data_IF_536460013220
#
_entry.id   IF_536460013220
#
_cell.length_a   1.000
_cell.length_b   1.000
_cell.length_c   1.000
_cell.angle_alpha   90.00
_cell.angle_beta   90.00
_cell.angle_gamma   90.00
#
_symmetry.space_group_name_H-M   'P 1'
#
loop_
_entity.id
_entity.type
_entity.pdbx_description
1 polymer ?
#
# COMPACT_ATOMS: atom_id res chain seq x y z
N UNK A 1 3.31 -15.77 8.34
CA UNK A 1 4.29 -15.12 8.85
C UNK A 1 3.75 -13.25 8.73
N UNK A 2 3.79 -12.87 7.35
CA UNK A 2 3.51 -11.77 6.83
C UNK A 2 2.41 -10.85 7.19
N UNK A 3 1.24 -11.93 7.00
CA UNK A 3 0.01 -11.53 7.55
C UNK A 3 -0.44 -10.86 8.70
N UNK A 4 0.43 -11.82 9.58
CA UNK A 4 0.14 -10.99 11.28
C UNK A 4 1.09 -9.80 11.39
N UNK A 5 2.44 -9.95 10.28
CA UNK A 5 3.19 -8.30 10.97
C UNK A 5 2.19 -7.45 10.26
N UNK A 6 1.67 -7.36 9.17
CA UNK A 6 1.15 -6.44 8.45
C UNK A 6 -0.15 -6.01 8.80
N UNK A 7 -0.77 -6.51 9.86
CA UNK A 7 -1.82 -6.49 10.77
C UNK A 7 -1.03 -5.94 12.34
N UNK A 8 -0.36 -5.68 12.43
CA UNK A 8 0.40 -5.02 13.59
C UNK A 8 0.48 -3.80 13.85
N UNK A 9 -0.55 -3.14 13.62
CA UNK A 9 -0.67 -1.61 13.23
C UNK A 9 -0.27 -1.47 14.59
N UNK A 10 -0.91 -2.19 15.83
CA UNK A 10 0.06 -1.75 17.32
C UNK A 10 1.67 -1.16 17.14
N UNK A 11 2.10 -1.97 16.49
CA UNK A 11 3.81 -1.70 16.71
C UNK A 11 4.12 -1.35 15.27
N UNK A 12 4.39 -0.37 14.67
CA UNK A 12 5.12 0.12 13.09
C UNK A 12 6.85 -0.42 13.41
N UNK A 13 7.36 -0.13 14.24
CA UNK A 13 8.48 -0.78 14.61
C UNK A 13 8.94 -1.64 13.72
N UNK A 14 7.67 -3.14 13.95
CA UNK A 14 7.98 -4.37 13.63
C UNK A 14 7.18 -4.42 12.50
N UNK A 15 6.50 -3.30 11.63
CA UNK A 15 6.18 -3.60 10.29
C UNK A 15 7.63 -2.68 9.87
N UNK A 16 8.34 -1.92 10.34
CA UNK A 16 9.62 -1.15 9.86
C UNK A 16 10.86 -2.21 9.52
N UNK A 17 10.75 -3.08 10.59
CA UNK A 17 11.92 -3.68 10.43
C UNK A 17 11.35 -5.16 9.95
N UNK A 18 10.79 -5.55 9.66
CA UNK A 18 10.17 -6.94 8.64
C UNK A 18 10.17 -6.02 7.26
N UNK A 19 9.86 -5.03 7.18
CA UNK A 19 9.94 -4.17 5.61
C UNK A 19 10.96 -4.39 5.33
N UNK A 20 12.28 -3.61 5.55
CA UNK A 20 14.00 -4.00 5.66
C UNK A 20 14.17 -5.31 5.60
N UNK A 21 13.81 -6.22 5.89
CA UNK A 21 14.43 -7.73 5.04
C UNK A 21 13.50 -8.28 4.25
N UNK A 22 12.60 -8.37 4.03
CA UNK A 22 11.63 -8.54 3.07
C UNK A 22 12.29 -7.64 1.39
N UNK A 23 12.27 -6.46 1.56
CA UNK A 23 12.62 -5.58 0.63
C UNK A 23 13.48 -6.30 -0.49
N UNK A 24 15.17 -6.74 0.08
CA UNK A 24 15.99 -7.78 -1.09
C UNK A 24 15.33 -8.67 -1.55
N UNK A 25 14.81 -9.60 -1.02
CA UNK A 25 14.11 -10.82 -1.16
C UNK A 25 13.07 -11.03 -2.45
N UNK A 26 11.72 -9.60 -1.88
CA UNK A 26 10.88 -9.09 -3.31
C UNK A 26 12.06 -8.53 -4.57
N UNK A 27 13.13 -7.53 -4.18
CA UNK A 27 13.78 -7.72 -5.25
C UNK A 27 14.45 -8.68 -5.93
N UNK A 28 15.00 -10.08 -5.45
CA UNK A 28 15.17 -10.99 -5.89
C UNK A 28 14.39 -11.94 -6.24
N UNK A 29 12.73 -11.92 -6.30
CA UNK A 29 11.64 -12.22 -6.85
C UNK A 29 11.62 -13.47 -6.15
N UNK A 30 11.61 -13.68 -4.70
CA UNK A 30 11.44 -14.19 -3.56
C UNK A 30 10.54 -13.79 -3.03
N UNK A 31 9.95 -12.82 -2.96
CA UNK A 31 8.32 -12.13 -1.91
C UNK A 31 7.95 -11.61 -3.08
N UNK A 32 6.58 -11.28 -2.91
CA UNK A 32 5.38 -10.89 -3.56
C UNK A 32 5.90 -9.71 -3.20
N UNK A 33 5.51 -8.71 -4.66
CA UNK A 33 5.76 -7.11 -4.73
C UNK A 33 4.38 -6.80 -4.47
N UNK A 34 3.34 -7.58 -4.81
CA UNK A 34 2.08 -6.57 -4.42
C UNK A 34 1.87 -6.62 -2.73
N UNK A 35 2.49 -8.00 -2.18
CA UNK A 35 2.51 -7.90 -0.97
C UNK A 35 3.12 -6.64 -0.07
N UNK A 36 4.44 -6.65 -0.96
CA UNK A 36 5.49 -5.61 -0.10
C UNK A 36 4.74 -4.47 -0.33
N UNK A 37 4.29 -3.83 -1.16
CA UNK A 37 3.73 -2.58 -1.59
C UNK A 37 2.58 -2.39 -0.43
N UNK A 38 1.92 -3.44 -0.32
CA UNK A 38 0.44 -3.53 0.62
C UNK A 38 1.33 -2.70 2.06
N UNK A 39 2.18 -3.28 2.62
CA UNK A 39 2.63 -3.37 4.11
C UNK A 39 3.26 -1.95 3.61
N UNK A 40 4.23 -1.62 2.17
CA UNK A 40 4.86 -0.35 2.26
C UNK A 40 4.04 1.07 2.79
N UNK A 41 2.85 0.76 2.15
CA UNK A 41 1.73 2.20 2.14
C UNK A 41 1.49 1.87 4.02
N UNK A 42 1.31 1.01 4.39
CA UNK A 42 0.53 0.87 5.75
C UNK A 42 2.00 1.90 6.85
N UNK A 43 3.06 1.11 6.17
CA UNK A 43 4.06 1.80 6.93
C UNK A 43 4.76 3.37 6.76
N UNK A 44 4.53 4.12 5.84
CA UNK A 44 4.19 4.69 4.95
C UNK A 44 3.19 6.32 5.66
N UNK A 45 1.90 5.84 5.93
CA UNK A 45 1.05 6.43 6.76
C UNK A 45 1.72 6.51 8.22
N UNK A 46 1.62 5.09 8.68
CA UNK A 46 2.49 5.55 10.30
C UNK A 46 3.49 5.88 10.65
N UNK A 47 4.34 6.17 9.85
CA UNK A 47 5.65 6.92 10.02
C UNK A 47 6.24 8.63 9.36
N UNK A 48 5.31 8.39 8.31
CA UNK A 48 5.82 9.83 7.67
C UNK A 48 4.23 10.82 7.05
N UNK A 49 3.06 9.64 7.10
CA UNK A 49 1.70 10.33 7.06
C UNK A 49 1.32 10.09 6.15
N UNK A 50 2.06 9.78 4.73
CA UNK A 50 1.64 9.42 3.12
C UNK A 50 2.06 8.24 3.05
N UNK A 51 1.51 7.42 1.84
CA UNK A 51 1.33 6.27 1.19
C UNK A 51 1.82 6.50 -0.39
N UNK A 52 2.42 5.81 -0.73
CA UNK A 52 3.06 5.52 -1.79
C UNK A 52 2.22 4.96 -3.47
N UNK A 53 1.86 3.74 -2.82
CA UNK A 53 1.17 2.82 -3.90
C UNK A 53 -0.66 2.91 -3.59
N UNK A 54 -1.15 3.57 -2.62
CA UNK A 54 -2.53 4.17 -2.74
C UNK A 54 -3.44 2.92 -1.91
N UNK A 55 -2.63 1.74 -1.23
CA UNK A 55 -3.07 0.53 -0.80
C UNK A 55 -4.19 0.74 0.33
N UNK A 56 -4.01 1.97 0.78
CA UNK A 56 -4.34 2.36 2.42
C UNK A 56 -5.72 3.08 1.87
N UNK A 57 -7.14 2.76 2.34
CA UNK A 57 -8.49 3.56 1.58
C UNK A 57 -9.46 4.01 2.69
N UNK A 58 -9.71 5.52 2.78
CA UNK A 58 -10.52 6.27 3.70
C UNK A 58 -11.74 6.54 2.88
N UNK A 59 -12.26 7.21 3.96
CA UNK A 59 -14.15 7.41 3.32
C UNK A 59 -13.89 8.69 2.98
N UNK A 60 -14.30 8.62 2.03
CA UNK A 60 -14.44 10.40 1.73
C UNK A 60 -16.03 10.32 0.77
N UNK A 61 -16.70 11.18 1.07
CA UNK A 61 -17.70 11.31 0.60
C UNK A 61 -18.69 10.48 0.06
N UNK A 62 -19.19 8.96 1.00
CA UNK A 62 -19.12 8.16 0.57
C UNK A 62 -18.70 6.98 -0.09
N UNK A 63 -17.65 7.29 -0.65
CA UNK A 63 -16.95 6.87 -1.33
C UNK A 63 -15.27 6.37 -0.87
N UNK A 64 -15.08 5.04 -0.73
CA UNK A 64 -13.38 4.92 -0.60
C UNK A 64 -12.85 5.62 -1.95
N UNK A 65 -11.55 6.15 -0.96
CA UNK A 65 -10.67 6.68 -2.09
C UNK A 65 -9.47 6.68 -1.08
N UNK A 66 -7.86 6.74 -1.51
CA UNK A 66 -6.80 6.39 -0.59
C UNK A 66 -6.75 7.84 0.22
N UNK A 67 -6.01 6.92 1.43
CA UNK A 67 -5.65 8.00 2.66
C UNK A 67 -4.30 9.08 1.83
N UNK A 68 -4.02 9.73 2.72
CA UNK A 68 -2.47 11.06 2.46
C UNK A 68 -1.79 10.26 0.96
N UNK A 69 -2.03 10.90 0.18
CA UNK A 69 -0.77 10.19 -0.75
C UNK A 69 0.83 11.15 -0.99
N UNK A 70 1.89 10.84 -0.95
CA UNK A 70 2.83 11.43 -1.17
C UNK A 70 3.23 12.29 -2.76
N UNK A 71 4.12 12.56 -3.12
CA UNK A 71 4.35 13.58 -4.13
C UNK A 71 3.84 12.90 -5.38
N UNK A 72 3.33 13.15 -6.31
CA UNK A 72 2.05 12.73 -7.53
C UNK A 72 1.24 11.78 -7.37
N UNK A 73 1.15 11.47 -6.38
CA UNK A 73 0.11 9.99 -6.16
C UNK A 73 -0.91 10.52 -6.21
N UNK A 74 -1.65 11.39 -6.68
CA UNK A 74 -2.65 12.19 -6.97
C UNK A 74 -2.80 12.08 -8.13
N UNK A 75 -2.15 11.65 -8.69
CA UNK A 75 -2.22 11.76 -10.84
C UNK A 75 -2.54 10.32 -11.02
N UNK A 76 -3.54 9.71 -11.35
CA UNK A 76 -3.82 8.66 -11.39
C UNK A 76 -2.93 7.59 -12.56
N UNK A 77 -2.39 8.53 -13.77
CA UNK A 77 -1.40 7.79 -14.32
C UNK A 77 -0.22 7.46 -13.88
N UNK A 78 0.70 8.14 -13.03
CA UNK A 78 1.70 8.33 -11.93
C UNK A 78 1.41 7.02 -10.86
N UNK A 79 0.38 7.13 -10.68
CA UNK A 79 -0.24 6.13 -9.55
C UNK A 79 -0.14 4.63 -10.14
N UNK A 80 -0.78 4.35 -10.93
CA UNK A 80 -1.39 3.19 -11.74
C UNK A 80 0.08 2.75 -12.60
N UNK A 81 0.80 3.28 -12.76
CA UNK A 81 2.35 3.50 -13.24
C UNK A 81 3.07 2.65 -12.10
N UNK A 82 3.08 3.47 -10.79
CA UNK A 82 3.71 2.68 -9.66
C UNK A 82 3.44 1.47 -9.36
N UNK A 83 1.84 1.45 -9.36
CA UNK A 83 1.18 -0.11 -9.03
C UNK A 83 1.55 -0.96 -10.01
N UNK A 84 2.06 -0.89 -11.48
CA UNK A 84 1.97 -1.99 -11.86
C UNK A 84 3.72 -2.43 -11.78
N UNK A 85 4.55 -1.70 -11.44
CA UNK A 85 5.62 -2.26 -10.98
C UNK A 85 5.52 -2.80 -9.94
N UNK A 86 4.58 -2.94 -9.63
CA UNK A 86 4.28 -3.80 -7.81
C UNK A 86 3.27 -4.99 -8.21
N UNK A 87 3.25 -5.43 -9.44
CA UNK A 87 2.27 -6.14 -9.79
C UNK A 87 0.61 -6.06 -9.16
N UNK A 88 0.23 -4.71 -8.51
CA UNK A 88 -1.06 -4.72 -8.31
C UNK A 88 -1.55 -4.12 -9.36
N UNK A 89 -3.36 -4.16 -9.68
CA UNK A 89 -4.70 -4.14 -10.70
C UNK A 89 -4.08 -2.31 -10.67
N UNK A 90 -4.75 -1.46 -11.58
CA UNK A 90 -5.05 0.41 -11.35
C UNK A 90 -5.97 0.24 -10.51
N UNK A 91 -6.04 1.65 -9.63
CA UNK A 91 -6.45 2.11 -8.42
C UNK A 91 -7.88 1.60 -8.74
N UNK A 92 -8.80 2.32 -10.12
CA UNK A 92 -9.98 2.34 -10.54
C UNK A 92 -10.60 0.53 -10.36
N UNK A 93 -9.54 -0.42 -10.68
CA UNK A 93 -9.85 -1.94 -10.62
C UNK A 93 -9.71 -2.21 -9.16
N UNK A 94 -8.73 -1.95 -8.23
CA UNK A 94 -8.68 -1.91 -7.04
C UNK A 94 -10.06 -1.74 -6.21
N UNK A 95 -10.83 -0.18 -6.25
CA UNK A 95 -12.18 0.07 -6.10
C UNK A 95 -13.17 -0.77 -5.98
N UNK A 96 -13.11 -1.41 -7.53
CA UNK A 96 -13.94 -2.38 -7.81
C UNK A 96 -14.22 -3.70 -6.35
N UNK A 97 -13.05 -3.55 -5.98
CA UNK A 97 -13.05 -5.04 -4.96
C UNK A 97 -13.71 -4.34 -3.23
N UNK A 98 -14.05 -3.48 -3.03
CA UNK A 98 -14.66 -2.73 -2.00
C UNK A 98 -15.70 -2.28 -2.35
N UNK A 99 -16.92 -2.78 -1.43
CA UNK A 99 -18.84 -2.17 -1.37
C UNK A 99 -18.14 -0.61 -2.31
N UNK A 100 -19.27 -0.43 -2.99
CA UNK A 100 -19.69 1.17 -3.36
C UNK A 100 -19.73 1.78 -2.41
N UNK A 101 -19.98 2.00 -1.41
CA UNK A 101 -20.18 2.89 -0.28
C UNK A 101 -19.32 2.16 0.83
N UNK A 102 -18.49 3.66 1.68
CA UNK A 102 -18.59 3.34 3.05
C UNK A 102 -19.03 4.09 4.38
#
# INVERSE_FOLDING_TARGET
>A
MWLMVQHADADPALQVLTLRQIEPLMRAGKFSRADYALMFDRVGLATIGTQHYGSQLSCKNGHFAPHSMDAGGSDSKVLDARRATMNLPSEAKYLTYVPDHC
#
